data_IF_398651840425
#
_entry.id   IF_398651840425
#
_cell.length_a   1.000
_cell.length_b   1.000
_cell.length_c   1.000
_cell.angle_alpha   90.00
_cell.angle_beta   90.00
_cell.angle_gamma   90.00
#
_symmetry.space_group_name_H-M   'P 1'
#
loop_
_entity.id
_entity.type
_entity.pdbx_description
1 polymer ?
#
# COMPACT_ATOMS: atom_id res chain seq x y z
N UNK A 1 -15.76 47.04 -5.61
CA UNK A 1 -15.79 46.03 -5.08
C UNK A 1 -15.35 45.72 -4.00
N UNK A 2 -15.80 45.32 -2.73
CA UNK A 2 -14.52 45.28 -1.45
C UNK A 2 -13.76 43.96 -1.48
N UNK A 3 -12.18 44.64 -1.15
CA UNK A 3 -11.45 43.01 -1.44
C UNK A 3 -11.75 42.33 0.01
N UNK A 4 -11.99 40.96 -0.37
CA UNK A 4 -11.93 40.12 0.88
C UNK A 4 -10.22 40.43 1.57
N UNK A 5 -10.52 40.02 2.90
CA UNK A 5 -9.41 39.97 3.87
C UNK A 5 -8.36 38.95 3.45
N UNK A 6 -6.88 38.88 3.42
CA UNK A 6 -5.90 38.18 2.75
C UNK A 6 -6.40 36.92 3.88
N UNK A 7 -6.37 35.68 3.03
CA UNK A 7 -6.77 34.58 3.95
C UNK A 7 -7.77 33.46 2.99
N UNK A 8 -8.98 34.38 3.57
CA UNK A 8 -10.47 33.77 2.83
C UNK A 8 -10.99 33.19 1.62
N UNK A 9 -9.76 33.46 0.76
CA UNK A 9 -10.08 32.93 -0.89
C UNK A 9 -10.89 33.66 -1.49
N UNK A 10 -11.02 33.21 -2.53
CA UNK A 10 -11.99 34.21 -4.21
C UNK A 10 -12.99 32.75 -4.25
N UNK A 11 -14.35 33.45 -4.04
CA UNK A 11 -15.21 32.78 -5.69
C UNK A 11 -15.70 33.35 -6.06
N UNK A 12 -15.82 32.60 -7.66
CA UNK A 12 -15.64 32.92 -8.72
C UNK A 12 -17.04 32.11 -9.37
N UNK A 13 -17.61 32.36 -10.29
CA UNK A 13 -18.64 31.52 -11.49
C UNK A 13 -17.78 31.84 -13.08
N UNK A 14 -17.10 30.40 -12.99
CA UNK A 14 -16.60 30.09 -14.44
C UNK A 14 -17.38 29.66 -15.54
N UNK A 15 -17.69 29.91 -16.81
CA UNK A 15 -17.99 29.36 -18.07
C UNK A 15 -16.80 28.40 -18.65
N UNK A 16 -17.27 27.39 -19.07
CA UNK A 16 -16.08 26.56 -19.79
C UNK A 16 -16.84 26.00 -21.04
N UNK A 17 -16.37 26.17 -22.20
CA UNK A 17 -17.27 25.31 -23.18
C UNK A 17 -16.16 24.42 -23.63
N UNK A 18 -16.78 23.44 -23.87
CA UNK A 18 -16.53 21.63 -23.81
C UNK A 18 -17.85 21.23 -25.21
N UNK A 19 -17.03 20.42 -26.06
CA UNK A 19 -17.86 20.09 -26.74
C UNK A 19 -19.20 20.31 -27.90
N UNK A 20 -18.89 21.98 -28.06
CA UNK A 20 -20.23 23.18 -28.19
C UNK A 20 -21.12 23.47 -26.89
N UNK A 21 -20.83 23.11 -25.78
CA UNK A 21 -21.74 22.95 -24.62
C UNK A 21 -21.41 24.27 -23.55
N UNK A 22 -21.88 24.80 -23.30
CA UNK A 22 -21.37 25.74 -21.93
C UNK A 22 -21.76 25.48 -21.02
N UNK A 23 -20.52 24.91 -20.12
CA UNK A 23 -21.16 24.53 -18.65
C UNK A 23 -20.16 25.77 -17.92
N UNK A 24 -20.94 25.66 -16.88
CA UNK A 24 -20.95 26.88 -15.25
C UNK A 24 -20.79 26.09 -14.32
N UNK A 25 -19.61 26.63 -13.58
CA UNK A 25 -19.10 25.93 -12.17
C UNK A 25 -19.02 27.18 -11.38
N UNK A 26 -19.04 26.78 -9.81
CA UNK A 26 -18.60 27.50 -9.11
C UNK A 26 -16.83 27.54 -8.71
N UNK A 27 -16.26 28.77 -8.87
CA UNK A 27 -14.39 28.07 -8.18
C UNK A 27 -14.35 29.07 -7.51
N UNK A 28 -13.65 28.25 -6.02
CA UNK A 28 -12.78 29.52 -5.11
C UNK A 28 -11.16 28.86 -5.51
N UNK A 29 -10.76 29.92 -5.21
CA UNK A 29 -8.81 30.29 -4.76
C UNK A 29 -8.74 30.19 -3.58
N UNK A 30 -7.76 29.42 -3.15
CA UNK A 30 -7.56 29.92 -1.47
C UNK A 30 -5.52 29.56 -1.64
N UNK A 31 -4.80 30.28 -0.85
CA UNK A 31 -3.60 30.34 -0.51
C UNK A 31 -3.37 28.44 0.27
N UNK A 32 -2.48 28.11 0.12
CA UNK A 32 -1.78 26.80 0.84
C UNK A 32 -0.54 27.11 1.60
N UNK A 33 -0.06 28.49 1.66
CA UNK A 33 1.36 29.09 2.16
C UNK A 33 1.89 29.02 0.65
N UNK A 34 3.39 29.03 1.16
CA UNK A 34 4.74 29.67 0.12
C UNK A 34 5.36 28.28 0.21
N UNK A 35 5.85 27.74 -1.05
CA UNK A 35 7.00 26.67 -1.30
C UNK A 35 8.04 27.69 -0.67
N UNK A 36 8.49 26.15 -0.19
CA UNK A 36 9.69 26.51 0.09
C UNK A 36 11.18 26.79 -0.69
N UNK A 37 11.35 25.83 -1.63
CA UNK A 37 12.66 26.36 -2.49
C UNK A 37 11.95 27.08 -3.53
N UNK A 38 11.20 28.07 -3.65
CA UNK A 38 10.85 28.81 -4.84
C UNK A 38 10.01 30.21 -4.21
N UNK A 39 10.08 30.60 -2.74
CA UNK A 39 9.25 31.44 -2.03
C UNK A 39 8.25 31.70 -2.73
N UNK A 40 7.47 30.92 -3.66
CA UNK A 40 6.51 31.71 -4.28
C UNK A 40 4.93 30.74 -3.60
N UNK A 41 3.66 31.72 -4.15
CA UNK A 41 2.74 31.12 -2.78
C UNK A 41 2.05 30.15 -3.92
N UNK A 42 1.65 28.83 -2.75
CA UNK A 42 1.04 27.43 -3.41
C UNK A 42 -0.29 28.02 -3.26
N UNK A 43 -1.52 28.22 -4.96
CA UNK A 43 -2.65 28.63 -5.02
C UNK A 43 -3.31 27.53 -4.92
N UNK A 44 -4.28 27.08 -4.33
CA UNK A 44 -5.15 26.05 -4.76
C UNK A 44 -6.52 26.45 -5.60
N UNK A 45 -7.14 25.59 -6.16
CA UNK A 45 -8.77 25.63 -6.94
C UNK A 45 -9.54 24.68 -6.06
N UNK A 46 -10.31 25.03 -5.84
CA UNK A 46 -12.02 23.88 -5.37
C UNK A 46 -12.94 24.12 -6.59
N UNK A 47 -13.34 23.51 -7.09
CA UNK A 47 -14.67 23.61 -8.08
C UNK A 47 -15.99 22.69 -7.71
N UNK A 48 -16.72 23.40 -8.04
CA UNK A 48 -18.39 22.84 -8.03
C UNK A 48 -19.39 22.91 -8.59
N UNK A 49 -20.60 22.53 -8.26
CA UNK A 49 -21.73 22.51 -9.35
C UNK A 49 -22.74 23.50 -8.86
N UNK A 50 -22.65 23.97 -7.24
CA UNK A 50 -23.37 25.08 -6.40
C UNK A 50 -22.18 25.95 -5.78
N UNK A 51 -23.00 26.83 -5.51
CA UNK A 51 -21.99 28.36 -5.31
C UNK A 51 -21.69 27.63 -3.33
N UNK A 52 -22.61 27.40 -2.47
CA UNK A 52 -22.74 26.54 -1.35
C UNK A 52 -22.07 25.68 -1.36
N UNK A 53 -21.35 24.88 -1.95
CA UNK A 53 -20.81 23.42 -2.01
C UNK A 53 -19.30 23.87 -1.69
N UNK A 54 -19.33 24.82 -2.44
CA UNK A 54 -17.76 25.28 -2.46
C UNK A 54 -17.26 26.55 -2.17
N UNK A 55 -17.99 27.10 -1.33
CA UNK A 55 -17.89 27.82 -0.09
C UNK A 55 -17.60 26.91 1.75
N UNK A 56 -18.75 25.91 1.50
CA UNK A 56 -18.56 24.55 2.47
C UNK A 56 -16.74 24.25 2.36
N UNK A 57 -16.60 23.99 0.81
CA UNK A 57 -15.18 23.11 0.87
C UNK A 57 -13.98 23.84 1.86
N UNK A 58 -14.40 25.40 0.54
CA UNK A 58 -13.41 26.56 1.61
C UNK A 58 -12.95 26.66 2.74
N UNK A 59 -14.52 26.57 3.39
CA UNK A 59 -13.86 26.52 4.56
C UNK A 59 -13.34 25.81 5.38
N UNK A 60 -13.62 24.47 4.91
CA UNK A 60 -13.15 23.14 5.63
C UNK A 60 -11.54 23.00 5.13
N UNK A 61 -11.18 23.44 4.26
CA UNK A 61 -10.01 23.59 3.52
C UNK A 61 -8.91 24.88 4.23
N UNK A 62 -10.16 25.83 4.69
CA UNK A 62 -8.98 27.20 5.27
C UNK A 62 -8.82 26.60 6.76
N UNK A 63 -10.20 26.16 7.05
CA UNK A 63 -9.80 25.23 8.54
C UNK A 63 -8.71 24.56 8.59
N UNK A 64 -8.87 23.52 8.22
CA UNK A 64 -7.67 22.96 8.33
C UNK A 64 -6.26 23.35 7.57
N UNK A 65 -5.95 24.31 7.27
CA UNK A 65 -4.79 24.92 7.07
C UNK A 65 -4.42 25.66 8.82
N UNK A 66 -5.35 27.01 8.98
CA UNK A 66 -5.04 27.35 10.13
C UNK A 66 -4.87 26.52 11.74
N UNK A 67 -5.55 25.09 11.17
CA UNK A 67 -5.30 23.99 12.34
C UNK A 67 -3.82 23.09 12.28
N UNK A 68 -2.73 23.81 11.23
CA UNK A 68 -1.82 23.11 10.63
C UNK A 68 -1.86 21.33 10.19
N UNK A 69 -3.57 20.96 10.48
CA UNK A 69 -3.71 19.60 9.61
C UNK A 69 -4.01 19.40 7.90
N UNK A 70 -3.94 20.92 7.34
CA UNK A 70 -3.79 20.67 5.86
C UNK A 70 -2.56 19.52 5.41
N UNK A 71 -2.72 19.07 4.58
CA UNK A 71 -1.94 17.98 3.88
C UNK A 71 -2.42 18.18 2.07
N UNK A 72 -1.51 18.52 1.36
CA UNK A 72 -1.77 18.77 -0.04
C UNK A 72 -1.97 17.63 -0.85
N UNK A 73 -2.97 18.44 -1.25
CA UNK A 73 -3.31 16.70 -2.39
C UNK A 73 -2.60 16.40 -3.64
N UNK A 74 -1.75 15.22 -2.89
CA UNK A 74 -0.85 14.70 -3.96
C UNK A 74 -1.46 14.00 -4.71
N UNK A 75 -1.02 14.46 -6.18
CA UNK A 75 -1.33 13.19 -7.04
C UNK A 75 -0.39 11.94 -6.87
N UNK A 76 0.36 11.60 -6.51
CA UNK A 76 1.20 10.70 -6.07
C UNK A 76 0.49 9.47 -5.99
N UNK A 77 0.43 8.21 -6.55
CA UNK A 77 -0.07 7.29 -6.49
C UNK A 77 0.86 6.02 -5.27
N UNK A 78 -0.02 5.32 -4.77
CA UNK A 78 0.55 4.18 -4.10
C UNK A 78 1.83 3.17 -4.21
N UNK A 79 1.50 3.50 -6.25
CA UNK A 79 2.74 2.40 -6.88
C UNK A 79 4.18 3.20 -6.42
N UNK A 80 3.70 4.81 -6.99
CA UNK A 80 4.53 5.33 -6.96
C UNK A 80 5.47 5.59 -5.55
N UNK A 81 4.42 5.70 -4.66
CA UNK A 81 4.68 5.81 -3.04
C UNK A 81 6.12 5.02 -2.68
N UNK A 82 5.23 3.52 -3.19
CA UNK A 82 6.05 2.42 -2.66
C UNK A 82 7.32 1.91 -3.17
N UNK A 83 7.48 2.76 -4.64
CA UNK A 83 8.88 2.45 -5.15
C UNK A 83 10.12 3.31 -4.72
N UNK A 84 9.10 5.07 -4.41
CA UNK A 84 10.05 6.10 -3.71
C UNK A 84 10.40 5.15 -2.57
N UNK A 85 9.81 4.78 -1.18
CA UNK A 85 9.93 4.18 -0.30
C UNK A 85 11.05 2.88 0.02
N UNK A 86 11.02 2.03 -1.53
CA UNK A 86 11.87 1.15 -1.61
C UNK A 86 13.06 1.50 -1.92
N UNK A 87 13.41 2.73 -2.76
CA UNK A 87 14.10 2.90 -2.80
C UNK A 87 15.04 3.75 -2.16
N UNK A 88 14.47 4.62 -1.32
CA UNK A 88 15.26 5.80 0.24
C UNK A 88 15.09 4.83 1.20
N UNK A 89 14.23 3.82 1.65
CA UNK A 89 14.12 3.68 3.31
C UNK A 89 14.37 2.08 3.18
N UNK A 90 14.72 1.68 2.78
CA UNK A 90 15.47 0.11 2.57
C UNK A 90 16.76 0.02 2.52
N UNK A 91 17.44 0.73 2.78
CA UNK A 91 19.06 1.26 3.48
C UNK A 91 19.11 0.56 4.55
N UNK A 92 20.11 -0.30 5.03
CA UNK A 92 20.63 -0.89 6.37
C UNK A 92 19.42 -2.00 6.67
N UNK A 93 18.80 -2.83 5.92
CA UNK A 93 18.23 -3.94 5.53
C UNK A 93 18.93 -4.83 5.11
N UNK A 94 18.67 -6.16 5.51
CA UNK A 94 19.39 -7.07 4.95
C UNK A 94 18.74 -7.56 3.25
N UNK A 95 19.95 -7.64 2.24
CA UNK A 95 19.67 -7.78 0.90
C UNK A 95 18.55 -8.31 0.93
N UNK A 96 18.56 -10.00 1.32
CA UNK A 96 17.81 -10.94 1.10
C UNK A 96 16.15 -10.31 1.71
N UNK A 97 16.12 -9.21 2.59
CA UNK A 97 14.98 -8.79 3.25
C UNK A 97 14.23 -7.86 2.08
N UNK A 98 15.12 -6.80 1.62
CA UNK A 98 15.19 -5.95 0.80
C UNK A 98 14.24 -7.00 -0.50
N UNK A 99 14.89 -7.39 -1.37
CA UNK A 99 14.40 -8.41 -2.30
C UNK A 99 13.24 -9.07 -1.78
N UNK A 100 12.77 -9.80 -0.64
CA UNK A 100 11.51 -9.84 -0.42
C UNK A 100 10.51 -8.96 -0.41
N UNK A 101 10.63 -7.37 0.27
CA UNK A 101 9.84 -6.88 0.06
C UNK A 101 9.15 -5.61 -1.24
N UNK A 102 10.45 -5.89 -2.44
CA UNK A 102 10.51 -5.41 -3.25
C UNK A 102 9.72 -6.38 -4.83
N UNK A 103 9.64 -7.57 -4.50
CA UNK A 103 8.89 -8.80 -4.76
C UNK A 103 7.60 -8.72 -4.47
N UNK A 104 7.08 -8.41 -3.46
CA UNK A 104 6.05 -8.78 -2.31
C UNK A 104 4.89 -7.35 -2.98
N UNK A 105 5.87 -6.14 -3.24
CA UNK A 105 5.00 -4.74 -3.56
C UNK A 105 4.85 -5.22 -5.15
N UNK A 106 6.07 -5.43 -6.33
CA UNK A 106 5.79 -6.11 -7.30
C UNK A 106 4.10 -6.90 -7.65
N UNK A 107 4.48 -7.64 -7.14
CA UNK A 107 3.28 -9.02 -7.32
C UNK A 107 1.85 -9.13 -6.80
N UNK A 108 1.94 -8.24 -5.21
CA UNK A 108 0.97 -8.41 -4.78
C UNK A 108 0.08 -6.64 -4.44
N UNK A 109 1.03 -5.79 -4.36
CA UNK A 109 0.13 -4.40 -3.68
C UNK A 109 0.54 -3.40 -5.30
N UNK A 110 1.00 -3.53 -6.19
CA UNK A 110 0.98 -2.73 -7.69
C UNK A 110 -0.39 -2.84 -8.06
N UNK A 111 -0.24 -4.31 -8.55
CA UNK A 111 -1.79 -4.88 -9.16
C UNK A 111 -2.83 -4.41 -9.05
N UNK A 112 -3.07 -4.23 -7.22
CA UNK A 112 -4.25 -4.51 -6.62
C UNK A 112 -4.77 -2.78 -5.71
N UNK A 113 -3.48 -2.22 -5.70
CA UNK A 113 -3.31 -0.93 -4.80
C UNK A 113 -2.99 0.07 -5.25
N UNK A 114 -2.28 -0.13 -6.57
CA UNK A 114 -1.36 0.78 -7.08
C UNK A 114 -1.52 2.13 -7.51
N UNK A 115 -2.76 1.82 -8.64
CA UNK A 115 -3.57 3.23 -9.57
C UNK A 115 -4.28 4.23 -8.39
N UNK A 116 -3.96 3.72 -7.53
CA UNK A 116 -5.26 4.72 -6.42
C UNK A 116 -4.26 5.48 -5.71
N UNK A 117 -4.64 6.89 -5.81
CA UNK A 117 -4.07 7.61 -4.85
C UNK A 117 -3.71 7.28 -3.72
N UNK A 118 -2.26 7.75 -3.32
CA UNK A 118 -2.22 7.95 -1.76
C UNK A 118 -3.16 8.43 -0.75
N UNK A 119 -3.18 9.89 -0.91
CA UNK A 119 -4.32 10.32 0.16
C UNK A 119 -5.90 10.42 0.10
N UNK A 120 -6.03 9.30 -1.04
CA UNK A 120 -7.39 8.90 -0.99
C UNK A 120 -7.54 7.53 -0.80
N UNK A 121 -6.54 6.32 -0.06
CA UNK A 121 -6.91 5.20 0.19
C UNK A 121 -6.91 5.14 1.50
N UNK A 122 -8.23 4.04 1.31
CA UNK A 122 -8.91 3.50 2.23
C UNK A 122 -9.15 2.90 2.87
N UNK A 123 -8.86 2.29 4.43
CA UNK A 123 -8.75 1.16 5.01
C UNK A 123 -10.07 0.11 4.75
N UNK A 124 -11.17 0.25 3.76
CA UNK A 124 -11.87 -0.61 3.02
C UNK A 124 -11.37 -1.20 2.14
N UNK A 125 -10.81 -0.09 1.01
CA UNK A 125 -9.84 -1.10 0.04
C UNK A 125 -9.01 -1.89 0.70
N UNK A 126 -7.94 -1.45 1.28
CA UNK A 126 -7.02 -2.44 1.48
C UNK A 126 -7.56 -4.09 2.55
N UNK A 127 -8.84 -3.90 3.04
CA UNK A 127 -9.40 -4.91 3.73
C UNK A 127 -9.93 -5.58 2.71
N UNK A 128 -10.43 -5.23 1.38
CA UNK A 128 -10.92 -5.88 0.50
C UNK A 128 -10.02 -6.71 -0.33
N UNK A 129 -8.57 -5.76 -0.24
CA UNK A 129 -7.34 -6.52 -0.94
C UNK A 129 -6.80 -7.83 -0.24
N UNK A 130 -6.83 -7.53 1.02
CA UNK A 130 -6.42 -9.26 1.67
C UNK A 130 -7.48 -10.09 1.87
N UNK A 131 -8.90 -9.76 1.59
CA UNK A 131 -9.79 -10.73 1.62
C UNK A 131 -9.42 -11.35 0.16
N UNK A 132 -9.60 -10.84 -0.95
CA UNK A 132 -9.52 -11.34 -1.85
C UNK A 132 -7.82 -12.28 -2.15
N UNK A 133 -7.22 -11.55 -1.52
CA UNK A 133 -5.71 -12.94 -1.39
C UNK A 133 -6.09 -14.11 -0.89
N UNK A 134 -7.02 -14.34 0.47
CA UNK A 134 -7.22 -15.63 0.95
C UNK A 134 -8.27 -15.95 -0.06
N UNK A 135 -9.34 -15.25 -0.63
CA UNK A 135 -10.22 -16.26 -1.62
C UNK A 135 -9.39 -17.28 -2.81
N UNK A 136 -9.60 -18.57 -3.41
CA UNK A 136 -9.24 -19.22 -4.28
C UNK A 136 -9.51 -18.28 -5.82
N UNK A 137 -8.16 -17.27 -6.00
CA UNK A 137 -8.30 -16.36 -7.27
C UNK A 137 -9.51 -16.49 -8.43
N UNK A 138 -9.58 -15.53 -8.49
CA UNK A 138 -10.37 -15.14 -9.75
C UNK A 138 -9.82 -15.94 -11.07
N UNK A 139 -8.67 -16.18 -11.01
CA UNK A 139 -7.65 -16.17 -12.26
C UNK A 139 -6.73 -17.46 -11.83
N UNK A 140 -6.92 -18.14 -11.78
CA UNK A 140 -6.30 -20.00 -11.18
C UNK A 140 -4.99 -19.53 -10.26
N UNK A 141 -4.92 -18.61 -9.28
CA UNK A 141 -4.05 -18.29 -8.53
C UNK A 141 -4.41 -19.10 -6.74
N UNK A 142 -3.67 -19.80 -6.38
CA UNK A 142 -3.76 -20.39 -5.06
C UNK A 142 -3.91 -19.63 -4.17
N UNK A 143 -5.24 -19.61 -3.15
CA UNK A 143 -5.59 -18.69 -1.91
C UNK A 143 -3.85 -18.46 -0.85
N UNK A 144 -3.14 -17.55 -0.85
CA UNK A 144 -2.53 -16.88 -0.27
C UNK A 144 -2.80 -17.34 1.38
N UNK A 145 -1.63 -17.78 1.96
CA UNK A 145 -1.22 -18.29 3.93
C UNK A 145 -1.88 -16.93 4.43
N UNK A 146 -2.19 -17.63 5.60
CA UNK A 146 -2.74 -16.08 6.47
C UNK A 146 -0.97 -15.54 7.06
N UNK A 147 0.19 -16.10 7.08
CA UNK A 147 1.31 -15.53 6.96
C UNK A 147 1.77 -14.72 6.02
N UNK A 148 1.15 -15.38 4.83
CA UNK A 148 1.84 -14.67 3.51
C UNK A 148 1.07 -13.16 3.61
N UNK A 149 0.11 -13.17 4.07
CA UNK A 149 -0.81 -11.88 4.44
C UNK A 149 -0.19 -10.69 5.25
N UNK A 150 0.00 -11.50 6.32
CA UNK A 150 0.76 -10.66 7.40
C UNK A 150 1.69 -10.25 7.13
N UNK A 151 2.32 -10.67 6.55
CA UNK A 151 3.76 -10.03 6.09
C UNK A 151 3.70 -8.82 4.61
N UNK A 152 2.56 -9.65 3.98
CA UNK A 152 2.08 -8.13 2.77
C UNK A 152 1.43 -6.64 3.63
N UNK A 153 0.96 -7.14 4.58
CA UNK A 153 0.42 -6.18 5.58
C UNK A 153 1.82 -5.27 6.19
N UNK A 154 2.43 -5.63 6.82
CA UNK A 154 3.94 -5.59 7.56
C UNK A 154 4.28 -4.42 6.43
N UNK A 155 4.67 -4.91 5.16
CA UNK A 155 4.82 -4.23 4.48
C UNK A 155 4.52 -2.64 4.38
N UNK A 156 3.26 -2.79 3.77
CA UNK A 156 2.44 -2.11 3.43
C UNK A 156 1.98 -0.98 4.73
N UNK A 157 2.09 -1.45 5.88
CA UNK A 157 1.97 -0.70 7.01
C UNK A 157 3.25 0.06 7.41
N UNK A 158 4.36 -0.27 7.26
CA UNK A 158 5.74 0.47 7.13
C UNK A 158 5.80 1.27 6.09
N UNK A 159 5.30 0.90 4.98
CA UNK A 159 5.56 1.86 4.38
C UNK A 159 4.61 3.56 4.11
N UNK A 160 3.04 3.03 4.38
CA UNK A 160 2.52 4.05 5.11
C UNK A 160 2.65 4.67 6.50
N UNK A 161 3.24 4.04 7.27
CA UNK A 161 4.00 4.84 8.28
C UNK A 161 4.63 6.02 8.39
N UNK A 162 5.65 5.83 7.14
CA UNK A 162 6.64 6.37 6.82
C UNK A 162 5.69 7.49 6.20
N UNK A 163 4.86 7.40 4.95
CA UNK A 163 4.48 8.62 4.73
C UNK A 163 3.44 9.53 5.53
N UNK A 164 2.52 8.53 6.61
CA UNK A 164 2.15 9.67 7.85
C UNK A 164 3.55 10.24 8.29
N UNK A 165 4.93 10.12 8.53
CA UNK A 165 5.53 10.59 9.10
C UNK A 165 6.35 11.97 8.29
N UNK A 166 6.56 11.48 6.94
CA UNK A 166 6.37 12.70 5.84
C UNK A 166 5.75 13.51 5.73
N UNK A 167 4.56 13.40 6.34
CA UNK A 167 2.85 14.66 5.99
C UNK A 167 2.29 14.22 4.86
N UNK A 168 2.50 13.10 4.10
CA UNK A 168 2.06 13.38 2.61
C UNK A 168 0.56 12.46 3.10
N UNK A 169 0.27 11.92 4.00
CA UNK A 169 -1.13 11.38 4.79
C UNK A 169 -1.22 11.72 5.82
N UNK A 170 -2.49 11.49 6.18
CA UNK A 170 -2.63 12.44 7.89
C UNK A 170 -2.83 11.28 9.01
N UNK A 171 -2.72 10.03 8.57
CA UNK A 171 -3.01 8.95 9.22
C UNK A 171 -3.17 7.35 8.48
N UNK A 172 -2.71 6.62 9.22
CA UNK A 172 -2.27 5.35 8.65
C UNK A 172 -3.64 4.16 8.20
N UNK A 173 -3.88 4.40 7.18
CA UNK A 173 -5.23 3.21 6.90
C UNK A 173 -4.99 2.31 6.87
N UNK A 174 -4.30 1.72 7.28
CA UNK A 174 -3.62 -0.08 7.70
C UNK A 174 -3.90 -0.51 8.85
N UNK A 175 -3.94 0.59 9.88
CA UNK A 175 -3.76 0.15 11.26
C UNK A 175 -5.45 -0.08 11.32
N UNK A 176 -6.38 0.30 11.47
CA UNK A 176 -7.44 -0.13 11.25
C UNK A 176 -7.95 -1.72 10.72
N UNK A 177 -6.95 -2.35 9.91
CA UNK A 177 -7.23 -3.95 8.90
C UNK A 177 -7.44 -4.91 9.94
N UNK A 178 -8.42 -5.41 9.95
CA UNK A 178 -8.48 -6.97 10.46
C UNK A 178 -7.76 -7.85 9.58
N UNK A 179 -6.44 -8.81 10.14
CA UNK A 179 -5.87 -10.00 9.61
C UNK A 179 -6.14 -10.93 9.77
N UNK A 180 -6.12 -12.15 9.26
CA UNK A 180 -6.53 -13.53 9.59
C UNK A 180 -5.36 -13.95 10.51
N UNK A 181 -5.99 -14.93 11.08
CA UNK A 181 -5.46 -15.86 12.27
C UNK A 181 -4.55 -16.55 11.79
N UNK A 182 -2.90 -16.75 12.15
CA UNK A 182 -2.07 -17.51 12.02
C UNK A 182 -2.33 -19.05 13.07
N UNK A 183 -2.50 -19.92 12.50
CA UNK A 183 -2.38 -20.95 13.30
C UNK A 183 -1.37 -21.75 12.94
N UNK A 184 -0.59 -21.89 14.00
CA UNK A 184 0.90 -22.59 14.41
C UNK A 184 0.76 -24.09 13.99
N UNK A 185 1.07 -24.81 12.95
CA UNK A 185 0.98 -26.09 12.82
C UNK A 185 2.42 -26.14 13.84
N UNK A 186 2.11 -27.50 14.97
CA UNK A 186 2.89 -28.11 15.52
C UNK A 186 4.02 -28.91 14.55
N UNK A 187 5.31 -28.76 14.61
CA UNK A 187 6.06 -29.17 14.52
C UNK A 187 5.72 -30.83 14.45
N UNK A 188 5.37 -32.00 14.31
CA UNK A 188 5.91 -32.96 14.15
C UNK A 188 7.20 -33.35 14.76
N UNK A 189 7.79 -34.04 15.63
CA UNK A 189 9.36 -34.31 15.55
C UNK A 189 9.45 -35.33 15.60
N UNK A 190 9.94 -36.50 14.38
CA UNK A 190 10.30 -37.68 14.35
C UNK A 190 10.59 -38.28 15.85
N UNK A 191 10.26 -39.03 16.09
CA UNK A 191 10.69 -40.23 17.69
C UNK A 191 12.09 -40.66 16.94
N UNK A 192 13.09 -40.84 17.88
CA UNK A 192 14.31 -41.25 17.75
C UNK A 192 14.38 -42.60 16.93
N UNK A 193 13.41 -43.44 17.28
CA UNK A 193 13.12 -44.97 16.15
C UNK A 193 12.89 -44.28 14.69
N UNK A 194 11.85 -43.39 14.62
CA UNK A 194 11.83 -43.02 13.03
C UNK A 194 13.00 -42.16 12.81
N UNK A 195 13.85 -41.28 13.20
CA UNK A 195 14.67 -40.94 12.53
C UNK A 195 16.20 -42.39 12.24
N UNK A 196 15.90 -43.26 13.45
CA UNK A 196 17.05 -43.77 13.02
C UNK A 196 16.27 -45.07 11.54
N UNK A 197 15.13 -45.66 11.78
CA UNK A 197 14.79 -46.35 10.46
C UNK A 197 14.91 -45.11 9.21
N UNK A 198 14.18 -44.13 9.24
CA UNK A 198 15.03 -43.13 7.88
C UNK A 198 16.47 -43.30 7.43
N UNK A 199 17.24 -43.18 8.43
CA UNK A 199 18.99 -43.26 8.13
C UNK A 199 19.39 -44.60 7.97
N UNK A 200 18.95 -45.65 8.73
CA UNK A 200 19.03 -47.00 7.83
C UNK A 200 18.07 -47.37 6.54
N UNK A 201 17.29 -46.79 5.91
CA UNK A 201 16.67 -46.49 5.00
C UNK A 201 17.71 -46.23 3.80
N UNK A 202 17.50 -44.95 4.15
CA UNK A 202 19.05 -44.30 2.90
C UNK A 202 20.15 -44.87 2.91
N UNK A 203 20.77 -45.15 3.98
CA UNK A 203 21.84 -46.18 4.01
C UNK A 203 21.83 -47.46 3.30
N UNK A 204 21.06 -48.01 3.53
CA UNK A 204 20.45 -49.56 2.65
C UNK A 204 20.04 -49.05 0.87
N UNK A 205 19.44 -48.10 0.86
CA UNK A 205 19.39 -47.74 -0.53
C UNK A 205 20.46 -47.23 -1.00
N UNK A 206 21.51 -46.58 -0.59
CA UNK A 206 22.81 -46.11 -1.12
C UNK A 206 23.59 -47.50 -1.45
N UNK A 207 23.56 -49.02 -1.22
CA UNK A 207 23.99 -50.38 -1.02
C UNK A 207 23.37 -51.17 -2.12
N UNK A 208 22.34 -50.75 -1.80
CA UNK A 208 21.18 -51.45 -3.54
C UNK A 208 21.14 -51.13 -4.89
N UNK A 209 21.44 -50.26 -5.02
CA UNK A 209 20.88 -49.51 -6.63
C UNK A 209 19.66 -49.70 -7.02
N UNK A 210 19.10 -50.00 -6.36
CA UNK A 210 17.73 -50.07 -6.69
C UNK A 210 17.13 -49.02 -6.50
N UNK A 211 16.19 -48.50 -7.48
CA UNK A 211 15.08 -47.32 -7.52
C UNK A 211 13.64 -48.20 -7.34
N UNK A 212 13.81 -48.08 -5.91
CA UNK A 212 12.69 -48.02 -5.19
C UNK A 212 11.90 -46.74 -5.20
N UNK A 213 10.83 -46.63 -5.84
CA UNK A 213 9.94 -45.19 -6.12
C UNK A 213 9.58 -45.15 -4.91
N UNK A 214 10.39 -44.26 -3.93
CA UNK A 214 9.39 -43.63 -2.63
C UNK A 214 8.21 -42.84 -3.06
N UNK A 215 6.59 -43.12 -2.63
CA UNK A 215 5.85 -42.17 -2.71
C UNK A 215 6.50 -40.53 -2.27
N UNK A 216 6.11 -39.76 -3.01
CA UNK A 216 5.86 -38.39 -3.35
C UNK A 216 6.21 -37.41 -2.30
N UNK A 217 6.96 -37.58 -1.15
CA UNK A 217 6.68 -36.97 0.33
C UNK A 217 6.63 -35.14 -0.61
N UNK A 218 5.47 -34.51 -0.10
CA UNK A 218 5.65 -33.22 -0.67
C UNK A 218 6.82 -32.32 -0.40
N UNK A 219 7.24 -31.80 -1.63
CA UNK A 219 8.34 -31.30 -1.56
C UNK A 219 9.27 -29.94 -0.48
N UNK A 220 9.10 -30.15 0.10
CA UNK A 220 10.45 -29.12 1.19
C UNK A 220 11.23 -28.61 0.66
N UNK A 221 11.17 -27.32 0.37
CA UNK A 221 12.28 -26.96 -0.95
C UNK A 221 13.34 -26.84 -0.54
N UNK A 222 14.28 -26.86 -1.70
CA UNK A 222 15.36 -27.32 -1.23
C UNK A 222 15.92 -25.44 -0.88
N UNK A 223 16.97 -25.45 -0.11
CA UNK A 223 17.72 -24.48 -0.05
C UNK A 223 18.73 -24.45 -0.53
N UNK A 224 19.36 -24.21 -1.94
CA UNK A 224 20.67 -24.30 -2.56
C UNK A 224 21.70 -23.38 -1.85
N UNK A 225 22.06 -23.84 -1.17
CA UNK A 225 23.60 -23.51 -1.23
C UNK A 225 24.63 -24.09 -2.15
N UNK A 226 25.09 -22.89 -2.80
CA UNK A 226 26.23 -22.45 -3.61
C UNK A 226 26.41 -21.22 -4.12
N UNK A 227 27.40 -20.53 -3.83
CA UNK A 227 28.28 -19.28 -4.21
C UNK A 227 28.14 -18.35 -3.67
#
# INVERSE_FOLDING_TARGET
MKRNANGNGSVRKISVARDGKTYTYWQARYSAGFDPGTGKQKQHSITGKTQKEVLQKLKAATAAIDNGSYIEPSAMTVVQWLQSWSDNYLEGIKPSTAYLYRRSIALYLTPNLGAVKLCALKTQQIQAFYNDLLRPGKKNAEPLSPKTIKNIHGILHKALQQAVANGDIRQNPADACSLPKVFRKEMTVFDDDAAALHSFAQSTAIRTNCFIKLPSLPAYGRASFWG
#
